data_IF_289129338638
#
_entry.id   IF_289129338638
#
_cell.length_a   1.000
_cell.length_b   1.000
_cell.length_c   1.000
_cell.angle_alpha   90.00
_cell.angle_beta   90.00
_cell.angle_gamma   90.00
#
_symmetry.space_group_name_H-M   'P 1'
#
loop_
_entity.id
_entity.type
_entity.pdbx_description
1 polymer ?
#
# COMPACT_ATOMS: atom_id res chain seq x y z
N UNK A 1 12.93 0.01 71.99
CA UNK A 1 11.61 0.70 70.98
C UNK A 1 12.15 1.09 69.88
N UNK A 2 11.18 1.00 68.93
CA UNK A 2 10.79 1.77 67.38
C UNK A 2 12.08 1.93 66.96
N UNK A 3 12.27 1.79 65.66
CA UNK A 3 11.27 1.99 64.14
C UNK A 3 12.62 1.79 63.14
N UNK A 4 12.45 1.05 62.29
CA UNK A 4 11.63 1.18 60.47
C UNK A 4 13.13 2.01 60.01
N UNK A 5 13.80 0.86 58.51
CA UNK A 5 13.16 0.79 57.42
C UNK A 5 14.46 1.58 56.71
N UNK A 6 14.69 1.99 56.25
CA UNK A 6 15.19 0.66 54.48
C UNK A 6 14.67 1.85 53.07
N UNK A 7 15.12 1.64 52.05
CA UNK A 7 14.84 2.40 50.86
C UNK A 7 16.15 3.45 50.57
N UNK A 8 17.29 3.72 49.90
CA UNK A 8 17.18 3.37 48.73
C UNK A 8 16.46 4.60 47.14
N UNK A 9 17.32 5.12 46.69
CA UNK A 9 17.31 5.88 45.39
C UNK A 9 15.54 6.36 45.27
N UNK A 10 15.87 7.86 44.68
CA UNK A 10 16.01 8.36 43.56
C UNK A 10 16.10 9.89 43.54
N UNK A 11 16.61 10.04 42.44
CA UNK A 11 17.29 11.78 41.75
C UNK A 11 16.13 12.03 41.11
N UNK A 12 15.59 13.21 42.10
CA UNK A 12 14.61 13.91 40.86
C UNK A 12 15.18 14.38 39.74
N UNK A 13 14.32 13.79 38.71
CA UNK A 13 14.22 14.36 37.43
C UNK A 13 13.03 15.38 37.33
N UNK A 14 13.41 16.56 37.42
CA UNK A 14 12.53 17.75 37.20
C UNK A 14 12.40 17.68 35.32
N UNK A 15 11.31 17.04 35.59
CA UNK A 15 10.42 17.47 34.07
C UNK A 15 9.92 18.84 33.93
N UNK A 16 9.88 19.72 33.08
CA UNK A 16 9.23 21.20 32.71
C UNK A 16 7.80 21.02 32.72
N UNK A 17 6.59 21.12 33.09
CA UNK A 17 5.48 21.00 32.91
C UNK A 17 5.21 21.23 31.61
N UNK A 18 4.62 21.16 30.26
CA UNK A 18 4.24 22.11 29.43
C UNK A 18 2.59 22.07 29.78
N UNK A 19 2.34 23.16 29.90
CA UNK A 19 0.89 24.05 29.79
C UNK A 19 0.16 23.51 28.82
N UNK A 20 -0.54 22.27 28.18
CA UNK A 20 -1.04 22.00 26.94
C UNK A 20 -2.80 22.43 26.95
N UNK A 21 -2.43 23.46 27.02
CA UNK A 21 -4.84 24.39 26.96
C UNK A 21 -5.08 23.52 25.92
N UNK A 22 -6.18 22.70 26.41
CA UNK A 22 -6.40 21.91 25.24
C UNK A 22 -7.89 22.79 24.58
N UNK A 23 -7.98 23.20 23.27
CA UNK A 23 -8.89 24.09 22.52
C UNK A 23 -10.27 23.54 22.37
N UNK A 24 -11.19 24.31 23.22
CA UNK A 24 -12.67 23.48 23.34
C UNK A 24 -12.90 23.83 21.91
N UNK A 25 -13.96 22.51 21.67
CA UNK A 25 -14.31 22.64 20.39
C UNK A 25 -15.86 22.37 20.50
N UNK A 26 -16.51 24.02 20.10
CA UNK A 26 -17.46 24.48 20.31
C UNK A 26 -17.96 24.26 18.81
N UNK A 27 -18.86 22.91 18.38
CA UNK A 27 -19.70 22.74 17.23
C UNK A 27 -20.85 23.59 17.73
N UNK A 28 -20.38 24.23 16.33
CA UNK A 28 -22.03 24.67 15.52
C UNK A 28 -21.49 25.63 14.45
N UNK A 29 -21.48 24.69 13.23
CA UNK A 29 -22.73 25.26 12.24
C UNK A 29 -22.33 26.38 11.27
N UNK A 30 -22.16 26.22 9.86
CA UNK A 30 -21.95 26.86 8.93
C UNK A 30 -21.93 28.68 8.97
N UNK A 31 -21.32 29.54 8.48
CA UNK A 31 -21.64 30.13 6.78
C UNK A 31 -20.47 30.73 5.91
N UNK A 32 -19.79 30.55 5.27
CA UNK A 32 -19.23 31.86 4.20
C UNK A 32 -19.16 32.61 4.82
N UNK A 33 -17.89 33.67 4.93
CA UNK A 33 -17.36 34.68 4.62
C UNK A 33 -15.70 35.19 4.34
N UNK A 34 -15.33 35.17 3.32
CA UNK A 34 -14.32 35.32 3.07
C UNK A 34 -13.83 36.75 3.62
N UNK A 35 -12.51 37.37 3.83
CA UNK A 35 -11.80 38.62 3.42
C UNK A 35 -10.56 38.22 4.36
N UNK A 36 -9.41 37.80 4.05
CA UNK A 36 -8.09 38.54 4.27
C UNK A 36 -7.45 38.64 5.40
N UNK A 37 -6.51 37.52 5.67
CA UNK A 37 -5.38 37.60 6.23
C UNK A 37 -4.33 37.42 5.25
N UNK A 38 -3.25 37.80 5.31
CA UNK A 38 -1.75 37.48 4.58
C UNK A 38 -1.05 36.48 5.43
N UNK A 39 -1.22 35.52 4.88
CA UNK A 39 -0.68 34.21 5.44
C UNK A 39 0.20 33.83 4.45
N UNK A 40 1.22 33.29 4.57
CA UNK A 40 2.58 33.19 3.41
C UNK A 40 1.87 31.56 3.25
N UNK A 41 1.39 31.47 1.78
CA UNK A 41 1.20 30.10 1.22
C UNK A 41 1.99 29.78 1.75
N UNK A 42 3.19 29.11 2.52
CA UNK A 42 3.64 27.73 2.73
C UNK A 42 2.70 26.62 2.11
N UNK A 43 3.29 26.54 0.84
CA UNK A 43 3.14 25.36 -0.08
C UNK A 43 3.72 23.92 0.90
N UNK A 44 2.31 23.67 2.09
CA UNK A 44 2.47 22.61 2.81
C UNK A 44 2.37 21.40 1.59
N UNK A 45 3.52 21.37 0.85
CA UNK A 45 3.02 19.53 0.15
C UNK A 45 2.40 18.87 0.90
N UNK A 46 1.48 18.29 1.25
CA UNK A 46 0.75 17.32 1.49
C UNK A 46 1.54 16.48 1.03
N UNK A 47 2.78 15.92 1.39
CA UNK A 47 3.62 14.78 1.10
C UNK A 47 2.18 13.72 1.18
N UNK A 48 1.58 12.85 0.30
CA UNK A 48 0.84 11.67 -0.08
C UNK A 48 1.87 10.70 0.55
N UNK A 49 0.93 10.74 2.05
CA UNK A 49 1.74 9.38 2.51
C UNK A 49 1.44 8.32 1.94
N UNK A 50 2.37 7.89 1.04
CA UNK A 50 1.77 6.95 0.23
C UNK A 50 2.08 5.08 1.18
N UNK A 51 1.32 5.08 1.38
CA UNK A 51 0.49 3.90 2.31
C UNK A 51 1.10 2.69 1.05
N UNK A 52 2.12 1.83 0.99
CA UNK A 52 2.70 0.64 -0.11
C UNK A 52 1.79 -0.39 0.67
N UNK A 53 1.18 -0.69 1.68
CA UNK A 53 -0.45 -1.15 1.99
C UNK A 53 -1.21 -1.01 1.22
N UNK A 54 -1.66 0.06 0.93
CA UNK A 54 -2.89 0.53 0.15
C UNK A 54 -2.75 0.51 -1.22
N UNK A 55 -1.63 1.01 -2.06
CA UNK A 55 -1.15 0.61 -3.05
C UNK A 55 -1.03 -0.94 -3.31
N UNK A 56 -0.35 -2.25 -2.50
CA UNK A 56 -0.83 -3.25 -2.72
C UNK A 56 -2.25 -4.38 -2.75
N UNK A 57 -2.74 -3.27 -1.87
CA UNK A 57 -3.97 -3.81 -1.97
C UNK A 57 -4.99 -3.50 -3.16
N UNK A 58 -4.98 -2.22 -3.46
CA UNK A 58 -5.34 -1.21 -4.86
C UNK A 58 -4.77 -2.58 -6.09
N UNK A 59 -3.87 -2.88 -6.56
CA UNK A 59 -3.00 -3.70 -7.15
C UNK A 59 -3.49 -5.34 -6.98
N UNK A 60 -3.82 -5.68 -5.54
CA UNK A 60 -4.41 -6.99 -5.64
C UNK A 60 -5.75 -6.70 -6.12
N UNK A 61 -6.46 -6.01 -5.57
CA UNK A 61 -7.83 -5.85 -6.30
C UNK A 61 -8.02 -5.90 -8.01
N UNK A 62 -7.31 -4.77 -8.78
CA UNK A 62 -7.29 -4.74 -9.98
C UNK A 62 -7.51 -6.06 -10.58
N UNK A 63 -6.64 -6.77 -10.35
CA UNK A 63 -6.00 -8.48 -11.37
C UNK A 63 -6.18 -9.23 -10.43
N UNK A 64 -6.68 -9.46 -9.33
CA UNK A 64 -7.41 -10.78 -9.13
C UNK A 64 -8.43 -11.53 -9.79
N UNK A 65 -9.11 -11.17 -10.79
CA UNK A 65 -9.77 -12.00 -11.30
C UNK A 65 -9.35 -12.84 -12.91
N UNK A 66 -7.59 -12.48 -13.38
CA UNK A 66 -6.80 -12.84 -13.81
C UNK A 66 -5.83 -13.95 -13.88
N UNK A 67 -5.75 -13.67 -12.27
CA UNK A 67 -5.07 -15.04 -11.97
C UNK A 67 -5.72 -16.09 -10.82
N UNK A 68 -5.08 -17.09 -10.04
CA UNK A 68 -5.56 -17.80 -9.33
C UNK A 68 -5.90 -17.49 -8.16
N UNK A 69 -5.12 -16.81 -7.26
CA UNK A 69 -5.13 -16.34 -6.44
C UNK A 69 -4.02 -15.26 -6.07
N UNK A 70 -4.43 -14.00 -5.36
CA UNK A 70 -3.46 -12.81 -5.01
C UNK A 70 -3.84 -12.44 -3.66
N UNK A 71 -3.01 -11.65 -2.59
CA UNK A 71 -3.18 -10.91 -1.58
C UNK A 71 -1.71 -10.74 -1.31
N UNK A 72 -2.12 -9.62 -0.63
CA UNK A 72 -1.14 -8.98 0.46
C UNK A 72 -0.35 -9.58 1.53
N UNK A 73 1.07 -10.18 1.56
CA UNK A 73 1.74 -10.82 2.49
C UNK A 73 1.57 -10.31 3.76
N UNK A 74 1.40 -11.77 4.68
CA UNK A 74 0.99 -11.09 6.21
C UNK A 74 1.95 -11.48 7.35
N UNK A 75 2.95 -11.92 6.42
CA UNK A 75 4.34 -12.72 7.23
C UNK A 75 5.41 -11.59 6.96
N UNK A 76 5.47 -10.97 6.03
CA UNK A 76 6.77 -10.20 5.66
C UNK A 76 6.21 -8.78 5.87
N UNK A 77 7.92 -7.92 6.33
CA UNK A 77 7.42 -6.30 6.80
C UNK A 77 6.72 -5.74 5.71
N UNK A 78 5.84 -5.01 6.00
CA UNK A 78 4.52 -4.04 5.69
C UNK A 78 5.26 -2.75 5.89
N UNK A 79 6.06 -1.53 5.24
CA UNK A 79 6.35 -0.08 5.46
C UNK A 79 5.77 0.23 4.77
N UNK A 80 6.26 1.68 5.03
CA UNK A 80 5.89 2.72 4.12
C UNK A 80 6.04 2.92 2.32
N UNK A 81 7.46 2.42 2.30
CA UNK A 81 7.79 2.22 1.38
C UNK A 81 8.34 0.89 0.81
N UNK A 82 7.66 -0.38 1.64
CA UNK A 82 7.84 -1.56 0.74
C UNK A 82 6.53 -2.59 1.48
N UNK A 83 6.08 -3.28 0.08
CA UNK A 83 5.30 -3.52 0.68
C UNK A 83 5.34 -5.26 -0.21
N UNK A 84 4.22 -6.55 0.19
CA UNK A 84 4.75 -7.75 -0.53
C UNK A 84 3.38 -8.02 -0.68
N UNK A 85 3.46 -8.73 -2.12
CA UNK A 85 2.53 -9.15 -2.45
C UNK A 85 2.64 -11.22 -2.99
N UNK A 86 1.77 -11.73 -2.36
CA UNK A 86 1.86 -13.32 -2.99
C UNK A 86 0.61 -13.46 -4.40
N UNK A 87 1.47 -13.91 -5.52
CA UNK A 87 0.85 -14.32 -6.25
C UNK A 87 0.37 -15.74 -7.12
N UNK A 88 -0.72 -16.84 -7.10
CA UNK A 88 -0.44 -18.00 -7.55
C UNK A 88 -1.89 -17.42 -9.39
N UNK A 89 -0.75 -17.82 -10.52
CA UNK A 89 -1.16 -18.15 -11.57
C UNK A 89 -2.14 -18.96 -11.76
N UNK A 90 -2.85 -18.69 -13.13
CA UNK A 90 -3.96 -19.93 -13.62
C UNK A 90 -3.26 -20.97 -13.71
N UNK A 91 -1.84 -21.06 -13.99
CA UNK A 91 -0.93 -21.88 -14.49
C UNK A 91 -0.43 -23.26 -13.37
N UNK A 92 -1.06 -22.33 -11.81
CA UNK A 92 -0.48 -22.89 -10.33
C UNK A 92 1.12 -22.50 -10.04
N UNK A 93 1.71 -21.67 -10.87
CA UNK A 93 3.05 -21.14 -10.29
C UNK A 93 2.79 -19.79 -9.29
N UNK A 94 3.18 -20.32 -8.36
CA UNK A 94 3.59 -18.97 -6.97
C UNK A 94 4.76 -18.37 -7.27
N UNK A 95 4.51 -16.88 -6.52
CA UNK A 95 5.20 -16.25 -6.60
C UNK A 95 5.17 -14.93 -5.45
N UNK A 96 6.78 -14.60 -4.69
CA UNK A 96 6.26 -13.32 -3.91
C UNK A 96 6.98 -12.29 -4.63
N UNK A 97 5.86 -11.28 -4.57
CA UNK A 97 6.27 -9.88 -5.30
C UNK A 97 6.67 -9.13 -4.14
N UNK A 98 8.00 -8.09 -5.09
CA UNK A 98 8.05 -6.78 -3.63
C UNK A 98 7.57 -5.46 -4.46
N UNK A 99 6.70 -4.83 -3.81
CA UNK A 99 5.88 -3.55 -4.73
C UNK A 99 7.14 -2.54 -3.40
N UNK A 100 7.71 -1.67 -4.46
CA UNK A 100 8.06 0.08 -3.96
C UNK A 100 7.75 0.99 -4.63
N UNK A 101 8.37 1.82 -4.64
CA UNK A 101 8.55 3.39 -5.45
C UNK A 101 8.49 2.50 -7.13
N UNK A 102 9.73 2.24 -7.07
CA UNK A 102 10.62 1.70 -8.48
C UNK A 102 9.36 0.60 -9.46
N UNK A 103 8.46 -0.33 -8.83
CA UNK A 103 7.21 -0.82 -9.14
C UNK A 103 7.52 -2.36 -8.87
N UNK A 104 7.07 -3.09 -9.42
CA UNK A 104 7.16 -4.81 -8.81
C UNK A 104 7.99 -5.11 -9.50
N UNK A 105 8.66 -6.52 -8.59
CA UNK A 105 9.70 -7.49 -8.61
C UNK A 105 9.38 -8.54 -8.63
N UNK A 106 9.62 -9.74 -8.64
CA UNK A 106 9.77 -11.40 -8.19
C UNK A 106 11.00 -11.08 -7.20
N UNK A 107 10.63 -11.51 -5.98
CA UNK A 107 11.40 -11.90 -4.96
C UNK A 107 11.68 -12.92 -4.78
N UNK A 108 10.58 -14.20 -5.25
CA UNK A 108 10.54 -15.39 -4.57
C UNK A 108 9.60 -16.55 -5.68
N UNK A 109 9.57 -17.46 -5.49
CA UNK A 109 8.93 -18.83 -6.37
C UNK A 109 7.86 -19.48 -5.38
N UNK A 110 7.68 -18.57 -4.12
CA UNK A 110 6.57 -19.51 -2.83
C UNK A 110 6.20 -18.30 -2.39
N UNK A 111 4.75 -18.62 -1.69
CA UNK A 111 4.49 -17.40 -1.12
C UNK A 111 5.33 -17.07 0.24
N UNK A 112 5.45 -15.64 0.30
CA UNK A 112 5.84 -15.55 2.08
C UNK A 112 7.30 -15.49 1.84
N UNK A 113 8.16 -15.62 0.70
CA UNK A 113 9.46 -15.96 0.37
C UNK A 113 9.96 -14.89 -0.32
N UNK A 114 11.41 -14.75 -0.04
CA UNK A 114 12.22 -13.70 -0.31
C UNK A 114 13.18 -14.41 -0.24
N UNK A 115 13.89 -14.00 -1.62
CA UNK A 115 14.98 -14.73 -1.79
C UNK A 115 16.38 -13.81 -2.71
N UNK A 116 17.13 -13.50 -1.59
CA UNK A 116 18.23 -11.99 -1.92
C UNK A 116 18.95 -12.15 -3.15
N UNK A 117 19.03 -13.76 -3.51
CA UNK A 117 19.54 -14.01 -4.69
C UNK A 117 19.55 -13.83 -5.64
N UNK A 118 18.35 -13.75 -6.02
CA UNK A 118 16.87 -13.09 -7.38
C UNK A 118 17.09 -11.25 -7.28
N UNK A 119 17.99 -11.21 -8.07
CA UNK A 119 17.99 -10.36 -9.01
C UNK A 119 17.25 -9.84 -9.89
N UNK A 120 15.79 -9.98 -9.87
CA UNK A 120 15.22 -9.80 -11.20
C UNK A 120 14.71 -8.11 -11.16
N UNK A 121 14.59 -7.86 -12.50
CA UNK A 121 14.21 -6.51 -12.63
C UNK A 121 12.66 -6.10 -12.21
N UNK A 122 12.81 -4.75 -12.22
CA UNK A 122 11.28 -4.08 -11.79
C UNK A 122 10.58 -3.91 -12.95
N UNK A 123 9.49 -4.50 -13.10
CA UNK A 123 8.23 -3.74 -13.87
C UNK A 123 7.81 -2.39 -13.16
N UNK A 124 7.22 -1.75 -14.36
CA UNK A 124 6.51 -0.01 -13.57
C UNK A 124 5.20 -0.63 -13.36
N UNK A 125 4.01 -1.88 -14.03
CA UNK A 125 3.04 -1.98 -13.37
C UNK A 125 2.96 -3.97 -13.50
N UNK A 126 1.86 -4.14 -12.72
CA UNK A 126 1.16 -5.12 -12.45
C UNK A 126 1.52 -5.68 -13.43
N UNK A 127 0.66 -5.52 -14.40
CA UNK A 127 0.19 -5.93 -16.43
C UNK A 127 1.25 -6.43 -16.80
N UNK A 128 2.26 -5.13 -16.75
CA UNK A 128 3.55 -5.69 -17.67
C UNK A 128 4.04 -7.06 -16.53
N UNK A 129 4.05 -7.00 -15.89
CA UNK A 129 5.14 -8.21 -14.87
C UNK A 129 3.91 -9.52 -15.06
N UNK A 130 2.65 -9.64 -15.22
CA UNK A 130 1.95 -10.82 -15.36
C UNK A 130 2.01 -11.32 -16.53
N UNK A 131 2.04 -9.72 -17.57
CA UNK A 131 2.24 -10.46 -19.00
C UNK A 131 3.66 -11.66 -19.10
N UNK A 132 4.36 -11.32 -18.58
CA UNK A 132 6.13 -12.01 -18.55
C UNK A 132 5.47 -13.11 -17.54
N UNK A 133 5.04 -13.41 -16.60
CA UNK A 133 5.07 -14.36 -15.71
C UNK A 133 4.14 -15.61 -15.89
N UNK A 134 2.91 -14.88 -16.31
CA UNK A 134 1.78 -16.18 -16.82
C UNK A 134 1.33 -15.88 -18.53
N UNK A 135 1.60 -16.81 -19.05
CA UNK A 135 0.88 -17.13 -20.64
C UNK A 135 -0.26 -17.01 -20.48
N UNK A 136 -0.81 -17.44 -19.25
CA UNK A 136 -2.74 -17.70 -19.11
C UNK A 136 -3.44 -16.13 -19.35
N UNK A 137 -2.58 -15.41 -18.17
CA UNK A 137 -2.92 -14.23 -18.12
C UNK A 137 -2.97 -13.41 -19.42
N UNK A 138 -1.83 -13.64 -19.99
CA UNK A 138 -2.00 -12.72 -21.47
C UNK A 138 -2.92 -13.43 -22.53
N UNK A 139 -3.11 -14.71 -22.64
CA UNK A 139 -4.16 -15.56 -23.38
C UNK A 139 -6.08 -15.28 -22.25
N UNK A 140 -6.51 -14.56 -20.87
CA UNK A 140 -7.08 -14.31 -20.97
C UNK A 140 -7.04 -13.26 -21.42
N UNK A 141 -6.52 -12.08 -21.26
CA UNK A 141 -6.61 -10.60 -21.26
C UNK A 141 -6.84 -10.28 -22.89
N UNK A 142 -6.42 -11.04 -23.87
CA UNK A 142 -6.59 -10.95 -25.74
C UNK A 142 -7.66 -11.56 -25.48
N UNK A 143 -8.12 -11.96 -25.06
CA UNK A 143 -9.49 -13.24 -25.35
C UNK A 143 -10.64 -12.29 -24.87
N UNK A 144 -10.35 -11.40 -23.57
CA UNK A 144 -11.09 -10.74 -23.12
C UNK A 144 -11.63 -9.30 -24.11
N UNK A 145 -9.67 -8.96 -24.85
CA UNK A 145 -10.35 -7.83 -25.74
C UNK A 145 -11.05 -7.93 -27.13
N UNK A 146 -10.92 -9.44 -27.40
CA UNK A 146 -11.43 -9.84 -28.58
C UNK A 146 -13.26 -9.70 -28.27
N UNK A 147 -13.26 -10.51 -27.54
CA UNK A 147 -14.68 -10.09 -26.94
C UNK A 147 -15.35 -9.01 -26.60
N UNK A 148 -15.11 -8.03 -26.36
CA UNK A 148 -15.66 -6.46 -26.46
C UNK A 148 -15.21 -6.23 -27.88
N UNK A 149 -14.46 -5.97 -29.09
CA UNK A 149 -14.31 -5.93 -29.66
C UNK A 149 -15.36 -6.53 -30.70
N UNK A 150 -16.19 -7.70 -30.49
CA UNK A 150 -16.96 -8.49 -31.43
C UNK A 150 -18.46 -8.11 -31.10
N UNK A 151 -18.47 -7.13 -29.66
CA UNK A 151 -19.96 -6.65 -29.30
C UNK A 151 -20.00 -5.51 -29.74
N UNK A 152 -19.48 -4.64 -30.17
CA UNK A 152 -19.20 -3.40 -30.88
C UNK A 152 -19.35 -3.68 -32.12
N UNK A 153 -18.86 -4.59 -32.95
CA UNK A 153 -19.40 -4.63 -34.50
C UNK A 153 -20.66 -5.32 -34.96
N UNK A 154 -21.18 -6.02 -33.52
CA UNK A 154 -22.38 -6.39 -33.31
C UNK A 154 -23.97 -5.25 -33.19
N UNK A 155 -23.34 -4.51 -32.23
CA UNK A 155 -24.08 -2.98 -31.93
C UNK A 155 -24.26 -2.14 -33.54
N UNK A 156 -23.47 -2.22 -34.63
CA UNK A 156 -23.07 -1.72 -35.21
C UNK A 156 -24.47 -1.53 -36.48
N UNK A 157 -24.97 -3.02 -36.73
CA UNK A 157 -25.29 -3.47 -37.96
C UNK A 157 -27.39 -3.37 -37.34
N UNK A 158 -27.60 -2.55 -36.73
CA UNK A 158 -28.92 -2.42 -36.33
C UNK A 158 -29.35 -1.14 -36.68
#
# INVERSE_FOLDING_TARGET
MRRAEHLAHQRENILPEMDYDPPELKESGFTNFSVFGDWEESEFEVADVKDMRLEAEAVVNDVIFAVSHMSVSKYLPIGEDVAFINVETKEGNKYCLELTEAGLRVVGYGFDQVDESLSLPYHETVYSLLDSLSPAYREAFANALLQRLEALKQETHD
#
